data_IF_052474959461
#
_entry.id   IF_052474959461
#
_cell.length_a   1.000
_cell.length_b   1.000
_cell.length_c   1.000
_cell.angle_alpha   90.00
_cell.angle_beta   90.00
_cell.angle_gamma   90.00
#
_symmetry.space_group_name_H-M   'P 1'
#
loop_
_entity.id
_entity.type
_entity.pdbx_description
1 polymer ?
#
# COMPACT_ATOMS: atom_id res chain seq x y z
N UNK A 1 24.07 -2.70 3.65
CA UNK A 1 22.91 -1.54 2.80
C UNK A 1 21.75 -2.36 3.22
N UNK A 2 21.12 -1.79 4.19
CA UNK A 2 19.51 -2.76 3.83
C UNK A 2 18.80 -3.20 2.75
N UNK A 3 18.75 -3.97 2.30
CA UNK A 3 18.08 -3.82 0.81
C UNK A 3 16.13 -2.65 0.50
N UNK A 4 16.66 -2.08 -0.40
CA UNK A 4 15.92 -1.20 -0.04
C UNK A 4 14.37 -1.82 -0.61
N UNK A 5 13.35 -1.67 -0.26
CA UNK A 5 11.68 -1.62 -0.73
C UNK A 5 11.26 -1.22 -1.89
N UNK A 6 11.40 -2.15 -2.27
CA UNK A 6 10.67 -2.14 -4.26
C UNK A 6 9.04 -1.81 -4.32
N UNK A 7 8.18 -2.65 -3.27
CA UNK A 7 6.72 -3.38 -4.15
C UNK A 7 6.29 -3.41 -2.03
N UNK A 8 5.11 -2.52 -1.95
CA UNK A 8 4.28 -3.03 -0.94
C UNK A 8 2.59 -3.38 -1.21
N UNK A 9 2.04 -3.82 -0.99
CA UNK A 9 0.27 -4.37 -0.78
C UNK A 9 0.30 -4.00 0.45
N UNK A 10 -0.67 -3.32 0.82
CA UNK A 10 -1.52 -3.11 2.26
C UNK A 10 -2.66 -2.79 1.85
N UNK A 11 -3.02 -3.47 2.83
CA UNK A 11 -4.81 -3.49 3.60
C UNK A 11 -5.14 -1.99 4.23
N UNK A 12 -6.34 -1.18 3.71
CA UNK A 12 -5.84 0.82 4.72
C UNK A 12 -7.37 0.44 4.66
N UNK A 13 -7.91 0.31 5.95
CA UNK A 13 -9.05 0.58 6.02
C UNK A 13 -9.34 2.45 6.40
N UNK A 14 -10.64 3.32 5.59
CA UNK A 14 -10.17 4.35 5.20
C UNK A 14 -11.92 5.12 6.10
N UNK A 15 -12.03 5.96 6.26
CA UNK A 15 -13.64 6.94 6.36
C UNK A 15 -13.54 6.93 5.07
N UNK A 16 -15.48 7.21 4.66
CA UNK A 16 -16.24 7.79 3.68
C UNK A 16 -15.52 8.79 2.75
N UNK A 17 -14.88 9.54 3.28
CA UNK A 17 -14.36 10.90 3.45
C UNK A 17 -12.93 11.00 3.37
N UNK A 18 -11.88 11.43 3.08
CA UNK A 18 -11.82 11.63 2.03
C UNK A 18 -11.74 10.37 0.50
N UNK A 19 -11.68 10.68 -0.80
CA UNK A 19 -12.08 9.53 -1.42
C UNK A 19 -11.19 8.74 -1.68
N UNK A 20 -10.97 7.86 -2.29
CA UNK A 20 -9.69 7.04 -3.17
C UNK A 20 -8.76 7.99 -3.75
N UNK A 21 -9.18 8.75 -4.00
CA UNK A 21 -8.43 9.41 -5.01
C UNK A 21 -7.44 10.14 -4.22
N UNK A 22 -7.97 11.04 -3.13
CA UNK A 22 -7.08 11.75 -2.41
C UNK A 22 -5.96 10.47 -1.62
N UNK A 23 -6.29 9.59 -1.52
CA UNK A 23 -5.52 8.38 -0.70
C UNK A 23 -4.33 7.72 -1.78
N UNK A 24 -4.93 8.16 -2.79
CA UNK A 24 -3.88 7.24 -3.97
C UNK A 24 -2.94 8.02 -4.61
N UNK A 25 -3.39 9.53 -4.27
CA UNK A 25 -2.41 11.09 -4.75
C UNK A 25 -2.15 10.93 -3.65
N UNK A 26 -1.92 10.82 -2.49
CA UNK A 26 -1.04 11.47 -1.19
C UNK A 26 -0.16 10.33 -1.25
N UNK A 27 -0.25 8.73 -1.45
CA UNK A 27 0.53 7.66 -1.66
C UNK A 27 1.48 7.66 -2.49
N UNK A 28 1.42 7.94 -3.85
CA UNK A 28 1.93 8.52 -4.84
C UNK A 28 3.03 9.33 -4.37
N UNK A 29 2.63 10.70 -3.57
CA UNK A 29 3.87 11.46 -3.44
C UNK A 29 4.71 11.99 -2.54
N UNK A 30 4.67 10.35 -1.82
CA UNK A 30 5.59 9.59 -0.92
C UNK A 30 7.30 9.37 -1.64
N UNK A 31 7.98 9.46 -0.49
CA UNK A 31 9.30 9.34 -0.70
C UNK A 31 9.39 7.69 -1.72
N UNK A 32 10.52 8.09 -3.04
CA UNK A 32 10.78 6.28 -3.47
C UNK A 32 9.54 6.09 -4.16
N UNK A 33 8.50 6.60 -4.36
CA UNK A 33 7.18 5.54 -4.89
C UNK A 33 7.21 6.59 -6.27
N UNK A 34 7.18 5.47 -6.94
CA UNK A 34 6.89 5.79 -9.02
C UNK A 34 5.22 5.40 -9.35
N UNK A 35 4.87 4.89 -8.65
CA UNK A 35 3.36 4.73 -8.98
C UNK A 35 2.60 3.50 -8.05
N UNK A 36 1.18 3.93 -7.91
CA UNK A 36 0.19 3.56 -7.02
C UNK A 36 -0.65 3.06 -8.03
N UNK A 37 -1.56 1.71 -7.37
CA UNK A 37 -2.67 1.38 -7.59
C UNK A 37 -3.43 1.39 -6.41
N UNK A 38 -4.37 1.62 -6.41
CA UNK A 38 -6.11 1.23 -5.68
C UNK A 38 -7.08 0.72 -5.99
N UNK A 39 -7.71 -0.27 -5.01
CA UNK A 39 -8.80 -0.98 -5.57
C UNK A 39 -9.45 -0.94 -3.98
N UNK A 40 -10.61 -0.48 -4.38
CA UNK A 40 -11.88 -0.31 -3.24
C UNK A 40 -12.05 -1.57 -3.07
N UNK A 41 -11.89 -2.97 -2.07
CA UNK A 41 -12.66 -3.83 -1.91
C UNK A 41 -14.11 -4.14 -1.21
N UNK A 42 -14.16 -3.35 -0.22
CA UNK A 42 -15.35 -3.13 0.35
C UNK A 42 -15.80 -1.68 0.90
N UNK A 43 -17.42 -1.56 0.88
CA UNK A 43 -17.78 -0.02 1.33
C UNK A 43 -18.55 -0.77 2.33
N UNK A 44 -18.50 -0.13 3.54
CA UNK A 44 -19.65 -0.17 4.62
C UNK A 44 -20.17 1.04 5.28
N UNK A 45 -21.33 0.93 6.30
CA UNK A 45 -21.56 2.32 6.39
C UNK A 45 -20.92 3.76 6.77
N UNK A 46 -20.15 2.92 7.86
CA UNK A 46 -19.09 4.44 7.99
C UNK A 46 -17.29 3.92 7.30
N UNK A 47 -16.95 2.85 6.93
CA UNK A 47 -15.52 2.83 6.70
C UNK A 47 -15.33 2.30 5.02
N UNK A 48 -14.61 2.45 4.23
CA UNK A 48 -14.13 1.45 3.16
C UNK A 48 -12.49 1.01 3.57
N UNK A 49 -12.78 -0.38 2.91
CA UNK A 49 -11.15 -1.18 2.74
C UNK A 49 -10.34 -0.87 1.27
N UNK A 50 -9.45 -0.52 1.42
CA UNK A 50 -8.87 -0.25 0.34
C UNK A 50 -7.74 -1.29 0.09
N UNK A 51 -7.25 -1.67 -1.27
CA UNK A 51 -5.67 -2.47 -1.14
C UNK A 51 -5.28 -1.78 -1.94
N UNK A 52 -4.11 -0.53 -1.61
CA UNK A 52 -2.81 -0.30 -2.02
C UNK A 52 -1.86 -1.04 -2.24
N UNK A 53 -1.54 -0.93 -3.77
CA UNK A 53 -0.40 -1.68 -4.23
C UNK A 53 0.83 -0.54 -5.07
N UNK A 54 1.70 -0.52 -3.97
CA UNK A 54 2.93 0.77 -4.14
C UNK A 54 4.18 0.09 -4.94
N UNK A 55 4.53 0.34 -6.15
CA UNK A 55 6.07 0.80 -6.56
C UNK A 55 7.05 1.72 -6.51
N UNK A 56 8.31 1.37 -6.02
CA UNK A 56 9.37 2.36 -6.65
C UNK A 56 10.26 2.28 -5.76
N UNK A 57 11.07 2.75 -5.82
CA UNK A 57 12.53 2.85 -5.17
C UNK A 57 12.86 3.17 -4.06
N UNK A 58 13.09 2.46 -2.97
CA UNK A 58 13.46 2.73 -1.62
C UNK A 58 12.15 3.45 -0.73
N UNK A 59 11.25 2.68 -0.99
CA UNK A 59 9.81 3.10 -0.46
C UNK A 59 9.93 3.22 1.05
N UNK A 60 9.57 4.17 1.31
CA UNK A 60 9.64 4.25 3.14
C UNK A 60 8.27 4.00 3.99
N UNK A 61 8.28 2.83 4.47
CA UNK A 61 7.10 2.35 4.66
C UNK A 61 6.48 3.22 5.70
N UNK A 62 7.51 3.45 6.71
CA UNK A 62 6.60 4.50 7.93
C UNK A 62 6.12 5.58 7.59
N UNK A 63 6.67 6.10 6.08
CA UNK A 63 6.65 7.69 5.81
C UNK A 63 4.67 7.28 4.95
N UNK A 64 4.67 6.14 4.43
CA UNK A 64 3.56 5.70 3.70
C UNK A 64 2.34 5.75 4.62
N UNK A 65 2.79 4.52 5.89
CA UNK A 65 1.90 4.60 7.12
C UNK A 65 1.09 6.03 7.47
N UNK A 66 2.48 6.78 7.54
CA UNK A 66 1.94 8.10 8.51
C UNK A 66 1.18 8.66 7.18
N UNK A 67 1.15 8.95 6.43
CA UNK A 67 0.69 9.57 5.38
C UNK A 67 -0.78 9.09 5.05
N UNK A 68 -0.93 7.41 4.72
CA UNK A 68 -2.41 6.99 5.41
C UNK A 68 -3.26 7.34 6.49
N UNK A 69 -2.57 7.74 7.47
CA UNK A 69 -2.83 8.45 8.86
C UNK A 69 -3.29 9.46 9.05
N UNK A 70 -2.77 10.55 8.52
CA UNK A 70 -3.10 12.05 8.34
C UNK A 70 -4.25 11.90 7.58
N UNK A 71 -4.85 11.19 6.58
CA UNK A 71 -6.35 11.39 5.95
C UNK A 71 -7.23 10.65 6.90
N UNK A 72 -6.89 10.33 7.77
CA UNK A 72 -7.64 9.50 9.06
C UNK A 72 -7.90 8.07 8.70
N UNK A 73 -7.15 7.36 7.55
CA UNK A 73 -7.01 6.26 7.46
C UNK A 73 -5.95 5.55 8.21
N UNK A 74 -6.19 3.68 8.52
CA UNK A 74 -4.98 3.08 9.12
C UNK A 74 -4.87 1.84 8.18
N UNK A 75 -3.63 1.19 8.40
CA UNK A 75 -3.31 0.45 7.45
C UNK A 75 -3.31 -0.71 8.79
N UNK A 76 -3.87 -1.67 8.18
CA UNK A 76 -4.19 -2.55 8.77
C UNK A 76 -3.56 -3.87 8.64
N UNK A 77 -2.54 -4.41 7.29
CA UNK A 77 -1.73 -5.10 7.52
C UNK A 77 -0.79 -4.78 6.09
N UNK A 78 0.56 -5.13 6.39
CA UNK A 78 1.08 -5.13 5.19
C UNK A 78 1.31 -6.26 4.40
N UNK A 79 -0.10 -6.80 3.46
CA UNK A 79 -0.14 -7.65 2.78
C UNK A 79 1.02 -8.56 1.95
N UNK A 80 2.16 -8.04 1.25
CA UNK A 80 3.36 -8.00 0.43
C UNK A 80 3.95 -7.09 0.49
N UNK A 81 5.34 -7.46 1.14
CA UNK A 81 6.50 -7.24 0.55
C UNK A 81 7.63 -7.32 -0.84
N UNK A 82 7.88 -6.34 -1.36
CA UNK A 82 9.14 -6.97 -2.16
C UNK A 82 10.29 -6.26 -2.48
N UNK A 83 11.40 -6.55 -1.75
CA UNK A 83 12.61 -5.65 -1.51
C UNK A 83 13.72 -6.37 -2.15
N UNK A 84 14.94 -5.91 -2.66
CA UNK A 84 15.99 -5.37 -3.18
C UNK A 84 16.61 -4.73 -4.72
N UNK A 85 17.46 -5.69 -5.48
CA UNK A 85 17.50 -5.12 -6.53
C UNK A 85 16.33 -5.13 -7.77
N UNK A 86 15.82 -5.76 -7.45
CA UNK A 86 14.40 -6.68 -8.59
C UNK A 86 13.38 -7.19 -7.82
N UNK A 87 11.81 -7.33 -8.87
CA UNK A 87 10.67 -7.54 -7.98
C UNK A 87 10.87 -9.01 -8.15
N UNK A 88 10.33 -9.64 -7.25
CA UNK A 88 10.13 -11.15 -7.37
C UNK A 88 8.96 -11.46 -6.78
N UNK A 89 8.19 -11.97 -7.63
CA UNK A 89 6.82 -12.37 -8.04
C UNK A 89 6.52 -13.81 -7.24
N UNK A 90 5.53 -13.49 -6.16
CA UNK A 90 5.18 -14.86 -5.41
C UNK A 90 5.00 -15.82 -6.74
N UNK A 91 5.17 -17.36 -6.58
CA UNK A 91 5.07 -18.24 -7.03
C UNK A 91 4.27 -19.34 -5.99
N UNK A 92 3.24 -19.67 -6.91
CA UNK A 92 2.13 -20.85 -6.18
C UNK A 92 3.01 -22.01 -5.94
N UNK A 93 2.84 -22.83 -5.00
CA UNK A 93 3.38 -24.17 -4.94
C UNK A 93 2.53 -24.92 -4.26
N UNK A 94 2.70 -26.05 -4.59
CA UNK A 94 2.09 -27.07 -3.82
C UNK A 94 1.56 -27.09 -2.70
N UNK A 95 1.77 -26.33 -2.11
CA UNK A 95 2.06 -26.54 -0.61
C UNK A 95 0.68 -25.17 -0.34
N UNK A 96 1.01 -24.17 -1.00
CA UNK A 96 -0.12 -23.33 -0.68
C UNK A 96 -1.43 -23.39 -0.62
N UNK A 97 -2.13 -24.97 -1.17
CA UNK A 97 -3.70 -25.24 -1.19
C UNK A 97 -3.86 -26.18 -0.03
#
# INVERSE_FOLDING_TARGET
MTPSIRRLVIDVMKPQEPDILEFTDTAADCSGVDGVNAVLIETDREVQNLKLTIEGEDIDADALEAAVADLGGTVHSIDQVVCGERLVEQVETPQDR
#
